data_IF_499904152301
#
_entry.id   IF_499904152301
#
_cell.length_a   1.000
_cell.length_b   1.000
_cell.length_c   1.000
_cell.angle_alpha   90.00
_cell.angle_beta   90.00
_cell.angle_gamma   90.00
#
_symmetry.space_group_name_H-M   'P 1'
#
loop_
_entity.id
_entity.type
_entity.pdbx_description
1 polymer ?
#
# COMPACT_ATOMS: atom_id res chain seq x y z
N UNK A 1 3.26 -17.85 54.08
CA UNK A 1 2.29 -16.69 53.03
C UNK A 1 2.99 -16.64 52.05
N UNK A 2 2.52 -16.91 51.03
CA UNK A 2 3.52 -17.06 49.86
C UNK A 2 2.83 -15.88 48.79
N UNK A 3 3.71 -14.73 48.76
CA UNK A 3 3.37 -13.75 47.91
C UNK A 3 3.14 -13.62 45.90
N UNK A 4 1.75 -14.66 45.70
CA UNK A 4 1.69 -14.66 44.02
C UNK A 4 1.93 -13.16 43.38
N UNK A 5 2.99 -12.64 43.25
CA UNK A 5 2.80 -11.45 41.76
C UNK A 5 2.73 -11.98 40.94
N UNK A 6 1.63 -12.42 40.45
CA UNK A 6 1.28 -12.14 38.77
C UNK A 6 1.01 -10.42 38.49
N UNK A 7 2.08 -9.82 38.47
CA UNK A 7 2.45 -8.91 37.58
C UNK A 7 1.88 -9.33 36.15
N UNK A 8 1.01 -9.43 35.74
CA UNK A 8 0.39 -8.99 34.27
C UNK A 8 0.63 -7.91 33.69
N UNK A 9 1.79 -7.80 33.49
CA UNK A 9 2.30 -6.92 32.00
C UNK A 9 1.41 -6.80 31.27
N UNK A 10 0.61 -5.62 31.09
CA UNK A 10 -0.23 -5.53 30.15
C UNK A 10 0.26 -5.16 28.75
N UNK A 11 0.17 -5.87 27.87
CA UNK A 11 1.20 -5.10 26.63
C UNK A 11 0.99 -3.83 25.89
N UNK A 12 2.16 -3.11 25.88
CA UNK A 12 2.00 -1.88 25.62
C UNK A 12 0.93 -1.50 24.36
N UNK A 13 0.00 -0.50 24.40
CA UNK A 13 -1.02 0.46 24.07
C UNK A 13 -0.33 0.25 22.27
N UNK A 14 -0.72 -0.30 21.41
CA UNK A 14 -0.44 -0.03 20.36
C UNK A 14 -1.37 1.29 19.27
N UNK A 15 -1.04 2.28 19.80
CA UNK A 15 -1.84 3.51 19.09
C UNK A 15 -1.85 4.11 17.65
N UNK A 16 -2.11 3.02 16.68
CA UNK A 16 -2.05 2.50 15.68
C UNK A 16 -3.43 1.69 15.87
N UNK A 17 -3.31 0.78 15.84
CA UNK A 17 -4.59 0.00 16.09
C UNK A 17 -5.55 0.64 16.97
N UNK A 18 -5.38 1.53 17.83
CA UNK A 18 -5.99 1.70 18.96
C UNK A 18 -7.36 3.15 18.23
N UNK A 19 -6.32 3.71 16.87
CA UNK A 19 -7.24 4.71 16.27
C UNK A 19 -7.76 3.99 15.38
N UNK A 20 -7.21 2.98 14.82
CA UNK A 20 -8.23 1.93 13.71
C UNK A 20 -9.54 1.62 14.25
N UNK A 21 -9.29 1.30 15.74
CA UNK A 21 -10.86 0.83 16.39
C UNK A 21 -11.55 1.94 16.80
N UNK A 22 -11.15 3.46 17.15
CA UNK A 22 -11.98 4.20 17.25
C UNK A 22 -12.52 4.67 16.00
N UNK A 23 -11.66 5.35 15.12
CA UNK A 23 -12.36 5.25 13.75
C UNK A 23 -13.68 4.02 13.49
N UNK A 24 -12.95 3.24 13.59
CA UNK A 24 -14.23 2.31 13.12
C UNK A 24 -15.39 1.97 13.96
N UNK A 25 -15.36 2.20 15.16
CA UNK A 25 -16.48 2.57 16.30
C UNK A 25 -17.33 3.93 15.59
N UNK A 26 -16.73 5.16 15.29
CA UNK A 26 -16.78 6.21 14.67
C UNK A 26 -17.80 5.99 13.36
N UNK A 27 -17.42 5.27 12.74
CA UNK A 27 -18.20 4.82 11.36
C UNK A 27 -19.07 3.71 11.03
N UNK A 28 -19.44 3.29 12.37
CA UNK A 28 -20.35 2.00 11.92
C UNK A 28 -21.78 2.29 12.41
N UNK A 29 -22.31 3.59 12.90
CA UNK A 29 -23.44 3.94 12.32
C UNK A 29 -23.70 4.49 11.21
N UNK A 30 -22.92 4.59 10.30
CA UNK A 30 -23.46 4.91 8.91
C UNK A 30 -22.72 3.96 7.56
N UNK A 31 -21.62 2.87 8.17
CA UNK A 31 -21.10 2.37 7.53
C UNK A 31 -22.29 0.40 7.40
N UNK A 32 -22.54 -0.21 8.44
CA UNK A 32 -23.16 -0.95 8.90
C UNK A 32 -24.37 -1.07 8.62
N UNK A 33 -25.36 0.12 8.25
CA UNK A 33 -26.45 0.15 7.28
C UNK A 33 -26.41 -0.20 5.52
N UNK A 34 -25.09 0.36 4.90
CA UNK A 34 -24.66 0.16 4.35
C UNK A 34 -24.23 -0.96 3.49
N UNK A 35 -23.35 -1.80 4.47
CA UNK A 35 -22.69 -3.20 4.09
C UNK A 35 -24.03 -3.82 4.33
N UNK A 36 -24.91 -4.40 5.08
CA UNK A 36 -26.03 -4.90 5.53
C UNK A 36 -26.86 -5.11 3.73
N UNK A 37 -27.25 -3.52 3.47
CA UNK A 37 -28.05 -3.78 2.09
C UNK A 37 -27.37 -4.20 0.88
N UNK A 38 -25.87 -3.81 0.81
CA UNK A 38 -24.74 -4.42 -0.27
C UNK A 38 -24.95 -5.92 -0.10
N UNK A 39 -24.87 -6.40 0.99
CA UNK A 39 -24.07 -7.70 1.39
C UNK A 39 -25.71 -8.35 0.62
N UNK A 40 -26.88 -8.06 1.19
CA UNK A 40 -28.06 -8.93 0.80
C UNK A 40 -28.33 -8.38 -0.67
N UNK A 41 -28.11 -6.98 -1.23
CA UNK A 41 -28.27 -7.20 -2.53
C UNK A 41 -27.54 -8.04 -3.47
N UNK A 42 -25.91 -8.51 -3.51
CA UNK A 42 -24.83 -9.18 -3.47
C UNK A 42 -25.16 -10.57 -3.38
N UNK A 43 -25.97 -10.74 -2.33
CA UNK A 43 -26.16 -12.27 -1.63
C UNK A 43 -27.34 -12.85 -2.48
N UNK A 44 -28.68 -11.83 -2.59
CA UNK A 44 -29.84 -12.00 -3.86
C UNK A 44 -29.32 -12.10 -5.11
N UNK A 45 -28.44 -11.38 -5.79
CA UNK A 45 -28.42 -11.39 -7.34
C UNK A 45 -27.24 -12.14 -7.72
N UNK A 46 -26.14 -12.20 -6.77
CA UNK A 46 -25.02 -13.40 -7.11
C UNK A 46 -24.56 -14.43 -5.78
N UNK A 47 -25.78 -15.39 -5.75
CA UNK A 47 -25.53 -16.18 -4.89
C UNK A 47 -24.44 -16.98 -4.92
N UNK A 48 -23.90 -17.70 -5.64
CA UNK A 48 -22.68 -18.20 -5.82
C UNK A 48 -21.52 -17.71 -5.84
N UNK A 49 -21.47 -16.40 -6.49
CA UNK A 49 -20.69 -15.12 -6.19
C UNK A 49 -20.15 -15.15 -4.49
N UNK A 50 -20.88 -14.83 -4.14
CA UNK A 50 -21.48 -14.46 -2.76
C UNK A 50 -20.93 -15.70 -1.77
N UNK A 51 -21.52 -16.91 -1.78
CA UNK A 51 -20.84 -17.69 -1.74
C UNK A 51 -19.50 -18.69 -1.20
N UNK A 52 -18.77 -18.23 -2.72
CA UNK A 52 -17.64 -18.36 -2.59
C UNK A 52 -16.54 -17.24 -2.16
N UNK A 53 -16.92 -16.18 -2.12
CA UNK A 53 -16.37 -15.47 -1.68
C UNK A 53 -16.14 -15.42 0.07
N UNK A 54 -17.46 -15.92 0.77
CA UNK A 54 -17.38 -16.18 1.81
C UNK A 54 -16.50 -17.08 2.58
N UNK A 55 -16.37 -18.49 1.57
CA UNK A 55 -15.66 -19.96 1.76
C UNK A 55 -14.33 -19.70 1.31
N UNK A 56 -13.83 -18.42 0.77
CA UNK A 56 -12.47 -18.04 0.53
C UNK A 56 -12.06 -17.73 1.72
N UNK A 57 -12.44 -16.00 2.19
CA UNK A 57 -12.30 -15.46 3.02
C UNK A 57 -12.22 -16.68 4.56
N UNK A 58 -13.10 -17.46 4.72
CA UNK A 58 -12.66 -18.31 5.90
C UNK A 58 -11.62 -19.10 5.82
N UNK A 59 -11.18 -20.06 4.45
CA UNK A 59 -10.31 -20.92 4.20
C UNK A 59 -9.13 -20.14 4.51
N UNK A 60 -8.68 -18.74 3.69
CA UNK A 60 -7.44 -17.82 4.01
C UNK A 60 -7.08 -17.02 5.16
N UNK A 61 -8.01 -16.97 6.09
CA UNK A 61 -8.06 -15.96 6.94
C UNK A 61 -6.23 -15.76 7.97
N UNK A 62 -5.99 -15.00 8.27
CA UNK A 62 -4.43 -15.18 9.20
C UNK A 62 -5.52 -15.07 10.28
N UNK A 63 -4.80 -15.86 11.74
CA UNK A 63 -4.83 -15.94 12.98
C UNK A 63 -4.93 -14.12 13.07
N UNK A 64 -4.54 -13.51 12.53
CA UNK A 64 -4.33 -11.90 13.20
C UNK A 64 -5.33 -10.94 12.38
N UNK A 65 -5.88 -11.67 11.29
CA UNK A 65 -7.09 -10.13 10.45
C UNK A 65 -7.96 -9.90 11.25
N UNK A 66 -8.12 -10.81 11.88
CA UNK A 66 -9.35 -10.53 13.46
C UNK A 66 -9.35 -9.64 13.98
N UNK A 67 -7.61 -9.34 14.69
CA UNK A 67 -7.10 -8.08 15.60
C UNK A 67 -6.92 -6.98 15.51
N UNK A 68 -7.22 -6.62 13.54
CA UNK A 68 -6.56 -5.55 12.87
C UNK A 68 -7.69 -4.94 12.41
N UNK A 69 -8.21 -3.72 12.34
CA UNK A 69 -8.97 -2.95 11.87
C UNK A 69 -9.20 -2.91 10.69
N UNK A 70 -10.29 -2.52 9.89
CA UNK A 70 -10.62 -2.34 8.60
C UNK A 70 -10.09 -3.59 7.73
N UNK A 71 -10.16 -5.13 8.15
CA UNK A 71 -9.81 -6.50 7.94
C UNK A 71 -11.82 -6.65 6.49
N UNK A 72 -12.52 -6.33 6.82
CA UNK A 72 -13.91 -6.09 6.59
C UNK A 72 -13.58 -6.21 4.87
N UNK A 73 -13.50 -7.23 3.85
CA UNK A 73 -13.81 -6.45 2.68
C UNK A 73 -14.68 -5.85 2.25
N UNK A 74 -15.93 -5.30 2.40
CA UNK A 74 -16.98 -4.34 2.27
C UNK A 74 -16.45 -2.87 2.50
N UNK A 75 -15.09 -2.96 3.56
CA UNK A 75 -15.08 -1.57 3.80
C UNK A 75 -14.05 -1.36 2.79
N UNK A 76 -13.31 -2.17 2.49
CA UNK A 76 -11.93 -1.84 1.23
C UNK A 76 -12.61 -1.76 0.29
N UNK A 77 -13.96 -2.39 -0.13
CA UNK A 77 -14.53 -1.65 -1.67
C UNK A 77 -15.20 -0.37 -1.15
N UNK A 78 -16.27 -0.05 -0.04
CA UNK A 78 -16.47 1.73 -0.05
C UNK A 78 -15.48 2.54 -0.57
N UNK A 79 -14.29 2.29 0.35
CA UNK A 79 -13.28 3.26 0.28
C UNK A 79 -12.34 3.41 -1.14
N UNK A 80 -12.51 1.93 -1.61
CA UNK A 80 -12.42 2.39 -3.12
C UNK A 80 -13.22 3.14 -4.11
N UNK A 81 -14.17 2.73 -3.78
CA UNK A 81 -15.42 3.16 -4.29
C UNK A 81 -15.77 5.01 -4.28
N UNK A 82 -15.03 5.44 -3.07
CA UNK A 82 -14.86 6.65 -2.81
C UNK A 82 -13.71 7.47 -3.81
N UNK A 83 -12.87 6.60 -3.60
CA UNK A 83 -11.69 6.65 -4.07
C UNK A 83 -11.77 7.11 -5.80
N UNK A 84 -12.40 6.24 -6.36
CA UNK A 84 -12.93 6.65 -7.96
C UNK A 84 -13.65 7.27 -8.04
N UNK A 85 -14.68 7.73 -7.24
CA UNK A 85 -15.84 8.99 -7.30
C UNK A 85 -15.07 10.36 -7.16
N UNK A 86 -14.20 10.17 -6.16
CA UNK A 86 -13.32 11.32 -6.38
C UNK A 86 -12.46 11.67 -7.41
N UNK A 87 -12.17 10.40 -7.67
CA UNK A 87 -11.36 11.04 -9.42
C UNK A 87 -12.09 11.19 -10.59
N UNK A 88 -13.49 10.97 -10.57
CA UNK A 88 -14.16 10.66 -11.78
C UNK A 88 -14.85 11.91 -11.35
N UNK A 89 -15.96 11.98 -10.41
CA UNK A 89 -16.86 12.76 -9.97
C UNK A 89 -16.28 14.29 -9.62
N UNK A 90 -15.29 14.11 -8.85
CA UNK A 90 -14.37 15.69 -8.06
C UNK A 90 -13.70 16.17 -9.34
N UNK A 91 -13.47 15.95 -10.18
CA UNK A 91 -12.18 16.54 -11.70
C UNK A 91 -13.66 16.99 -12.05
N UNK A 92 -14.92 16.27 -12.67
CA UNK A 92 -15.85 17.54 -13.00
C UNK A 92 -16.34 18.20 -12.21
N UNK A 93 -16.84 18.19 -10.76
CA UNK A 93 -16.81 19.11 -10.11
C UNK A 93 -15.89 20.09 -10.36
N UNK A 94 -14.40 19.90 -10.23
CA UNK A 94 -13.43 20.69 -10.16
C UNK A 94 -13.02 21.69 -11.49
N UNK A 95 -14.31 20.85 -12.55
CA UNK A 95 -14.03 21.71 -13.67
C UNK A 95 -14.58 23.15 -13.88
N UNK A 96 -15.56 23.25 -13.14
CA UNK A 96 -16.23 24.55 -12.73
C UNK A 96 -15.61 25.77 -11.71
N UNK A 97 -14.92 25.26 -11.41
CA UNK A 97 -14.48 26.24 -9.92
C UNK A 97 -12.70 26.34 -9.99
N UNK A 98 -12.22 27.01 -9.16
CA UNK A 98 -11.23 27.70 -9.11
C UNK A 98 -10.26 26.71 -8.62
N UNK A 99 -8.96 26.64 -9.01
CA UNK A 99 -7.62 26.10 -8.24
C UNK A 99 -8.10 26.48 -6.74
N UNK A 100 -7.61 25.35 -5.60
CA UNK A 100 -7.47 25.64 -4.73
C UNK A 100 -5.87 25.69 -4.03
N UNK A 101 -5.37 26.56 -3.20
CA UNK A 101 -4.18 26.76 -2.36
C UNK A 101 -4.25 24.95 -1.81
N UNK A 102 -3.50 24.50 -1.75
CA UNK A 102 -3.45 23.16 -1.21
C UNK A 102 -1.87 23.23 -0.31
N UNK A 103 -1.13 24.29 -0.48
CA UNK A 103 0.44 24.43 -0.38
C UNK A 103 0.24 23.77 1.57
N UNK A 104 -0.12 23.84 2.43
CA UNK A 104 -0.46 23.75 3.72
C UNK A 104 -0.53 21.68 3.85
N UNK A 105 -2.23 22.24 2.65
CA UNK A 105 -2.49 20.28 3.02
C UNK A 105 -1.63 19.44 2.67
N UNK A 106 -0.66 19.82 1.53
CA UNK A 106 0.36 19.36 1.11
C UNK A 106 1.79 19.15 1.73
N UNK A 107 2.01 20.07 2.46
CA UNK A 107 2.87 20.44 3.03
C UNK A 107 3.13 19.76 4.67
N UNK A 108 1.48 19.62 5.45
CA UNK A 108 1.49 18.48 6.44
C UNK A 108 1.62 16.77 5.80
N UNK A 109 0.66 16.70 4.77
CA UNK A 109 0.23 15.27 3.95
C UNK A 109 2.01 14.63 3.61
N UNK A 110 2.79 15.29 2.78
CA UNK A 110 3.95 15.16 2.20
C UNK A 110 4.99 14.71 3.44
N UNK A 111 5.08 15.23 4.79
CA UNK A 111 5.78 15.38 6.06
C UNK A 111 5.41 14.40 6.91
N UNK A 112 3.79 14.07 6.92
CA UNK A 112 3.56 13.11 7.89
C UNK A 112 3.48 11.69 6.98
N UNK A 113 3.72 11.76 5.10
CA UNK A 113 3.92 10.50 4.75
C UNK A 113 5.58 10.01 4.60
N UNK A 114 6.55 10.77 4.67
CA UNK A 114 7.90 10.88 4.92
C UNK A 114 8.44 10.02 6.60
N UNK A 115 7.79 10.49 7.35
CA UNK A 115 7.76 10.02 8.68
C UNK A 115 7.05 8.47 9.10
N UNK A 116 6.23 8.23 8.25
CA UNK A 116 5.39 7.01 8.49
C UNK A 116 5.88 6.21 7.86
N UNK A 117 6.77 6.52 6.29
CA UNK A 117 7.08 5.37 5.71
C UNK A 117 8.62 4.80 6.33
N UNK A 118 9.40 5.78 7.38
CA UNK A 118 10.63 5.87 7.80
C UNK A 118 10.42 5.06 8.92
N UNK A 119 8.86 5.30 9.37
CA UNK A 119 8.74 4.20 10.59
C UNK A 119 7.89 2.95 10.61
N UNK A 120 7.36 2.59 9.26
CA UNK A 120 7.28 1.13 8.33
C UNK A 120 8.73 0.66 8.17
N UNK A 121 9.57 1.30 7.23
CA UNK A 121 10.74 0.95 6.95
C UNK A 121 11.51 0.37 8.25
N UNK A 122 11.88 1.42 8.90
CA UNK A 122 12.73 0.75 10.24
C UNK A 122 11.84 -0.62 11.18
N UNK A 123 10.83 -0.10 11.12
CA UNK A 123 9.74 -1.38 12.31
C UNK A 123 9.70 -2.92 11.22
N UNK A 124 9.53 -2.87 10.06
CA UNK A 124 9.74 -4.13 9.36
C UNK A 124 11.13 -4.29 8.94
N UNK A 125 12.11 -3.60 9.02
CA UNK A 125 13.36 -4.60 9.13
C UNK A 125 13.70 -4.86 10.33
N UNK A 126 13.85 -3.91 11.22
CA UNK A 126 13.86 -4.36 12.69
C UNK A 126 13.24 -5.74 12.89
N UNK A 127 11.95 -6.04 12.71
CA UNK A 127 11.34 -6.90 13.30
C UNK A 127 11.67 -8.46 12.46
N UNK A 128 12.30 -8.05 10.71
CA UNK A 128 12.79 -9.62 9.89
C UNK A 128 14.19 -9.19 10.57
N UNK A 129 15.11 -8.60 11.29
CA UNK A 129 16.26 -8.92 11.98
C UNK A 129 15.84 -9.27 13.02
N UNK A 130 15.20 -9.03 13.87
CA UNK A 130 14.78 -9.72 15.05
C UNK A 130 14.19 -11.40 14.63
N UNK A 131 13.37 -11.51 13.84
CA UNK A 131 13.15 -12.93 13.92
C UNK A 131 14.09 -13.94 12.97
N UNK A 132 15.28 -13.15 12.36
CA UNK A 132 16.19 -13.45 12.06
C UNK A 132 15.80 -13.97 10.14
N UNK A 133 14.98 -13.17 9.92
CA UNK A 133 14.43 -13.33 8.32
C UNK A 133 15.69 -13.38 7.55
N UNK A 134 15.73 -14.03 6.40
CA UNK A 134 16.76 -14.74 5.23
C UNK A 134 16.06 -13.01 4.15
N UNK A 135 17.42 -13.06 3.50
CA UNK A 135 17.12 -11.92 2.39
C UNK A 135 15.50 -12.23 1.68
N UNK A 136 15.28 -13.38 1.41
CA UNK A 136 14.01 -13.82 0.76
C UNK A 136 13.95 -15.55 1.36
N UNK A 137 12.90 -16.19 0.73
CA UNK A 137 12.35 -17.68 1.05
C UNK A 137 11.84 -17.47 2.68
N UNK A 138 11.54 -16.38 3.32
CA UNK A 138 10.88 -16.73 4.62
C UNK A 138 9.51 -17.12 4.26
N UNK A 139 8.91 -18.28 5.25
CA UNK A 139 7.93 -18.60 5.55
C UNK A 139 6.81 -18.10 6.12
N UNK A 140 5.29 -17.57 6.17
CA UNK A 140 4.69 -17.50 6.95
C UNK A 140 4.92 -17.67 8.23
N UNK A 141 4.82 -17.01 9.37
CA UNK A 141 4.57 -17.16 10.83
C UNK A 141 3.30 -16.81 10.97
N UNK A 142 2.34 -17.81 11.90
CA UNK A 142 0.94 -17.72 12.24
C UNK A 142 1.22 -17.83 13.88
N UNK A 143 2.24 -17.75 14.70
CA UNK A 143 2.42 -17.63 16.20
C UNK A 143 2.11 -16.36 16.37
N UNK A 144 2.41 -16.31 17.61
CA UNK A 144 2.72 -14.61 18.46
C UNK A 144 3.65 -13.86 18.19
N UNK A 145 4.64 -14.72 17.95
CA UNK A 145 6.21 -14.23 17.17
C UNK A 145 5.69 -13.43 16.12
N UNK A 146 5.04 -13.76 15.43
CA UNK A 146 4.19 -12.91 13.88
C UNK A 146 3.33 -11.90 14.09
N UNK A 147 2.98 -11.66 15.16
CA UNK A 147 2.12 -10.74 15.83
C UNK A 147 2.74 -9.39 15.44
N UNK A 148 3.79 -8.89 15.90
CA UNK A 148 4.88 -7.55 15.72
C UNK A 148 4.88 -7.32 13.87
N UNK A 149 5.34 -8.38 13.25
CA UNK A 149 5.32 -7.90 11.96
C UNK A 149 4.09 -8.14 11.01
N UNK A 150 3.27 -8.39 11.80
CA UNK A 150 1.88 -8.43 11.02
C UNK A 150 1.34 -6.93 11.06
N UNK A 151 1.91 -6.82 12.23
CA UNK A 151 0.93 -5.28 12.53
C UNK A 151 2.17 -3.93 11.88
N UNK A 152 3.30 -4.24 11.68
CA UNK A 152 3.50 -3.49 10.41
C UNK A 152 3.57 -3.90 8.77
N UNK A 153 2.93 -4.34 8.87
CA UNK A 153 2.47 -5.16 7.44
C UNK A 153 1.22 -4.21 7.46
N UNK A 154 0.02 -4.73 8.19
CA UNK A 154 -1.26 -3.95 8.34
C UNK A 154 -0.94 -2.36 8.40
N UNK A 155 -0.37 -1.68 9.02
CA UNK A 155 0.18 0.25 9.02
C UNK A 155 0.48 -0.07 7.32
N UNK A 156 1.44 -0.69 6.64
CA UNK A 156 1.66 -0.13 5.30
C UNK A 156 0.35 -0.49 4.71
N UNK A 157 -0.76 -1.56 4.97
CA UNK A 157 -1.83 -2.09 4.24
C UNK A 157 -2.48 -0.35 4.30
N UNK A 158 -2.89 0.40 5.24
CA UNK A 158 -3.53 1.26 6.14
C UNK A 158 -3.14 2.64 5.48
N UNK A 159 -1.79 2.94 5.34
CA UNK A 159 -1.16 3.99 4.51
C UNK A 159 -1.39 4.11 3.31
N UNK A 160 -1.92 2.85 2.24
CA UNK A 160 -2.29 3.54 1.27
C UNK A 160 -4.13 4.05 0.72
N UNK A 161 -4.44 4.17 2.40
CA UNK A 161 -6.00 5.42 2.20
C UNK A 161 -4.74 6.56 2.41
N UNK A 162 -3.73 6.94 3.21
CA UNK A 162 -3.18 8.10 3.37
C UNK A 162 -2.86 8.28 2.03
N UNK A 163 -1.90 7.67 1.03
CA UNK A 163 -1.73 7.88 -0.01
C UNK A 163 -3.00 8.09 -0.83
N UNK A 164 -4.19 7.76 -0.58
CA UNK A 164 -4.71 8.13 -2.07
C UNK A 164 -5.33 10.24 -2.07
N UNK A 165 -5.11 10.66 -0.67
CA UNK A 165 -4.86 11.97 -0.22
C UNK A 165 -4.16 12.38 -1.51
N UNK A 166 -2.91 12.30 -1.76
CA UNK A 166 -2.06 12.83 -3.07
C UNK A 166 -2.82 12.61 -4.56
N UNK A 167 -3.92 11.80 -4.65
CA UNK A 167 -4.77 11.96 -5.71
C UNK A 167 -5.75 12.90 -5.19
N UNK A 168 -6.24 13.16 -4.19
CA UNK A 168 -7.15 14.35 -3.65
C UNK A 168 -6.50 15.44 -4.13
N UNK A 169 -5.80 16.09 -3.78
CA UNK A 169 -4.82 16.80 -3.54
C UNK A 169 -4.40 17.41 -5.18
N UNK A 170 -4.59 16.17 -6.06
CA UNK A 170 -3.81 16.79 -7.68
C UNK A 170 -5.58 17.18 -8.05
N UNK A 171 -6.88 16.22 -7.62
CA UNK A 171 -8.07 17.11 -8.08
C UNK A 171 -7.98 18.38 -7.68
N UNK A 172 -8.12 18.77 -6.18
CA UNK A 172 -8.55 20.16 -5.81
C UNK A 172 -7.31 21.24 -6.62
N UNK A 173 -5.99 20.53 -7.18
CA UNK A 173 -5.20 21.67 -7.79
C UNK A 173 -5.28 21.88 -9.32
N UNK A 174 -6.01 20.99 -9.46
CA UNK A 174 -6.41 20.91 -11.31
C UNK A 174 -5.73 20.03 -12.13
N UNK A 175 -4.93 19.51 -11.23
CA UNK A 175 -3.39 19.09 -11.85
C UNK A 175 -3.56 17.75 -12.64
N UNK A 176 -4.75 17.41 -13.72
CA UNK A 176 -5.05 16.18 -14.21
C UNK A 176 -3.95 15.78 -15.22
N UNK A 177 -3.11 16.46 -15.38
CA UNK A 177 -1.68 15.84 -15.98
C UNK A 177 -1.03 14.62 -15.30
N UNK A 178 -1.36 14.75 -13.75
CA UNK A 178 -0.86 13.85 -13.03
C UNK A 178 -1.52 12.70 -12.43
N UNK A 179 -3.06 12.77 -12.53
CA UNK A 179 -3.66 11.89 -13.07
C UNK A 179 -4.08 11.23 -14.00
N UNK A 180 -2.76 9.89 -13.79
CA UNK A 180 -2.67 9.44 -15.07
C UNK A 180 -3.27 8.06 -15.01
N UNK A 181 -3.50 7.29 -15.78
CA UNK A 181 -3.64 5.55 -15.74
C UNK A 181 -2.95 4.97 -14.65
N UNK A 182 -1.65 5.15 -15.15
CA UNK A 182 -0.63 4.17 -14.56
C UNK A 182 -1.00 4.61 -12.61
N UNK A 183 -1.24 6.18 -12.51
CA UNK A 183 -1.51 6.62 -10.82
C UNK A 183 -2.88 5.92 -10.29
N UNK A 184 -4.07 5.92 -11.37
CA UNK A 184 -5.13 5.49 -10.77
C UNK A 184 -5.16 3.92 -10.52
N UNK A 185 -4.91 3.06 -11.86
CA UNK A 185 -4.20 1.82 -11.55
C UNK A 185 -3.92 1.35 -10.56
N UNK A 186 -2.35 2.22 -9.80
CA UNK A 186 -1.50 1.70 -8.91
C UNK A 186 -2.47 2.09 -7.42
N UNK A 187 -2.61 2.75 -7.43
CA UNK A 187 -3.46 3.44 -6.12
C UNK A 187 -4.63 2.16 -5.53
N UNK A 188 -5.69 2.36 -6.78
CA UNK A 188 -6.79 1.43 -6.82
C UNK A 188 -6.47 -0.08 -6.43
N UNK A 189 -5.39 -0.89 -7.23
CA UNK A 189 -4.64 -2.06 -7.15
C UNK A 189 -4.00 -2.21 -5.93
N UNK A 190 -3.01 -1.46 -5.59
CA UNK A 190 -2.08 -1.76 -4.56
C UNK A 190 -3.35 -1.92 -3.30
N UNK A 191 -4.03 -1.11 -3.07
CA UNK A 191 -4.48 -1.01 -2.07
C UNK A 191 -5.10 -1.88 -1.51
N UNK A 192 -5.82 -2.69 -2.48
CA UNK A 192 -6.83 -4.08 -2.75
C UNK A 192 -6.08 -4.95 -2.37
N UNK A 193 -4.41 -5.46 -3.12
CA UNK A 193 -3.44 -6.45 -2.87
C UNK A 193 -2.94 -6.26 -1.49
N UNK A 194 -2.31 -5.02 -1.27
CA UNK A 194 -2.04 -5.05 0.26
C UNK A 194 -3.49 -5.77 1.57
N UNK A 195 -4.67 -5.32 1.08
CA UNK A 195 -5.81 -5.83 1.84
C UNK A 195 -5.48 -7.09 2.24
N UNK A 196 -5.98 -8.01 0.39
CA UNK A 196 -5.48 -9.64 0.40
C UNK A 196 -3.68 -10.13 1.35
N UNK A 197 -2.94 -9.26 1.04
CA UNK A 197 -1.93 -9.81 1.69
C UNK A 197 -1.71 -10.12 3.29
N UNK A 198 -2.67 -8.78 3.58
CA UNK A 198 -2.70 -8.57 4.88
C UNK A 198 -3.56 -9.44 5.93
N UNK A 199 -4.78 -9.83 5.06
CA UNK A 199 -5.20 -10.84 5.09
C UNK A 199 -5.30 -12.23 5.71
N UNK A 200 -4.57 -12.80 4.66
CA UNK A 200 -3.97 -14.10 4.29
C UNK A 200 -2.98 -14.59 5.00
N UNK A 201 -1.72 -13.42 4.52
CA UNK A 201 -0.14 -14.17 5.29
C UNK A 201 0.39 -12.57 5.71
N UNK A 202 -0.08 -11.70 6.89
CA UNK A 202 0.61 -10.10 6.96
C UNK A 202 2.20 -10.88 7.49
N UNK A 203 2.68 -11.93 7.68
CA UNK A 203 4.07 -12.15 7.89
C UNK A 203 5.20 -12.69 6.56
N UNK A 204 6.53 -13.18 6.98
CA UNK A 204 7.40 -13.59 6.28
C UNK A 204 7.63 -12.87 4.84
N UNK A 205 7.61 -13.27 3.36
CA UNK A 205 7.90 -12.45 2.28
C UNK A 205 7.35 -11.32 2.36
N UNK A 206 6.11 -10.96 2.57
CA UNK A 206 5.71 -9.80 2.33
C UNK A 206 6.59 -8.80 3.11
N UNK A 207 7.11 -8.77 3.81
CA UNK A 207 8.68 -7.62 4.68
C UNK A 207 8.99 -7.36 3.56
N UNK A 208 9.82 -7.99 2.55
CA UNK A 208 10.72 -7.89 1.73
C UNK A 208 10.13 -6.37 0.91
N UNK A 209 8.99 -6.66 0.32
CA UNK A 209 7.74 -5.48 -0.68
C UNK A 209 7.86 -4.51 0.23
N UNK A 210 7.09 -4.75 1.57
CA UNK A 210 6.98 -3.42 2.33
C UNK A 210 8.09 -2.51 3.10
N UNK A 211 9.09 -3.21 3.09
CA UNK A 211 10.31 -2.48 3.43
C UNK A 211 11.05 -1.86 2.39
N UNK A 212 10.88 -2.30 1.11
CA UNK A 212 11.68 -1.45 -0.24
C UNK A 212 10.39 -0.94 -0.58
N UNK A 213 9.36 -0.81 -0.43
CA UNK A 213 8.44 0.28 -1.04
C UNK A 213 8.53 2.09 0.02
N UNK A 214 8.46 1.25 1.42
CA UNK A 214 8.59 2.30 2.62
C UNK A 214 10.10 3.35 1.93
N UNK A 215 10.92 2.18 1.83
CA UNK A 215 12.32 2.90 2.08
C UNK A 215 12.19 3.87 0.22
N UNK A 216 11.75 3.31 -0.46
CA UNK A 216 11.40 4.60 -1.77
C UNK A 216 10.28 5.33 -1.53
N UNK A 217 9.38 4.89 -0.88
CA UNK A 217 8.41 6.79 -0.23
C UNK A 217 8.95 7.58 0.21
N UNK A 218 10.03 7.27 1.48
CA UNK A 218 10.71 8.23 2.34
C UNK A 218 11.47 9.46 1.49
N UNK A 219 12.07 8.43 0.16
CA UNK A 219 12.74 9.46 -0.54
C UNK A 219 11.56 10.19 -1.66
N UNK A 220 10.61 9.86 -1.95
CA UNK A 220 9.95 10.27 -2.83
C UNK A 220 8.66 11.46 -2.60
N UNK A 221 8.35 11.12 -1.17
CA UNK A 221 7.46 12.40 -0.43
C UNK A 221 8.34 13.41 0.55
N UNK A 222 9.89 12.82 0.45
CA UNK A 222 10.97 14.03 0.44
C UNK A 222 11.69 15.16 -0.43
N UNK A 223 11.18 14.30 -1.59
CA UNK A 223 10.94 15.27 -2.98
C UNK A 223 9.41 15.82 -2.65
N UNK A 224 8.73 15.01 -2.64
CA UNK A 224 7.23 16.19 -2.80
C UNK A 224 7.58 17.08 -1.98
N UNK A 225 8.02 17.03 -0.75
CA UNK A 225 7.96 17.95 0.34
C UNK A 225 8.88 19.15 0.13
N UNK A 226 10.09 18.63 -0.38
CA UNK A 226 10.55 19.67 -0.94
C UNK A 226 10.48 20.50 -1.97
N UNK A 227 9.71 20.13 -2.90
CA UNK A 227 9.29 20.80 -4.03
C UNK A 227 7.83 21.54 -3.50
N UNK A 228 7.38 21.32 -2.43
CA UNK A 228 5.97 22.24 -1.89
C UNK A 228 6.69 22.94 -1.13
N UNK A 229 7.94 23.35 -0.45
CA UNK A 229 8.56 24.18 0.29
C UNK A 229 9.44 24.83 -0.53
N UNK A 230 9.15 24.64 -2.44
CA UNK A 230 9.80 25.82 -2.96
C UNK A 230 11.30 25.20 -3.19
N UNK A 231 11.47 24.24 -2.64
CA UNK A 231 12.92 23.52 -2.87
C UNK A 231 13.30 22.90 -4.13
N UNK A 232 12.98 23.04 -4.81
CA UNK A 232 12.71 21.97 -6.04
C UNK A 232 14.38 21.31 -6.47
N UNK A 233 14.25 20.19 -6.05
CA UNK A 233 16.10 19.33 -6.45
C UNK A 233 15.95 18.40 -7.76
N UNK A 234 15.64 19.02 -8.72
CA UNK A 234 15.14 18.86 -10.18
C UNK A 234 16.25 17.58 -10.36
N UNK A 235 17.29 17.85 -10.30
CA UNK A 235 18.09 16.62 -10.97
C UNK A 235 17.78 15.47 -9.96
N UNK A 236 17.59 15.13 -8.93
CA UNK A 236 16.90 13.78 -8.25
C UNK A 236 15.76 12.79 -9.00
N UNK A 237 14.54 13.40 -9.43
CA UNK A 237 13.56 13.50 -10.13
C UNK A 237 13.90 11.86 -11.10
N UNK A 238 15.01 12.04 -11.63
CA UNK A 238 15.45 10.61 -12.73
C UNK A 238 15.68 9.62 -11.96
N UNK A 239 16.10 9.83 -10.61
CA UNK A 239 16.72 8.76 -9.94
C UNK A 239 15.88 8.36 -8.76
N UNK A 240 15.07 8.61 -8.40
CA UNK A 240 13.64 8.45 -8.21
C UNK A 240 12.98 7.54 -8.92
N UNK A 241 13.04 7.94 -10.04
CA UNK A 241 11.72 6.67 -11.28
C UNK A 241 12.90 5.55 -11.60
N UNK A 242 14.02 6.21 -10.89
CA UNK A 242 14.89 4.43 -11.68
C UNK A 242 15.02 3.81 -10.37
N UNK A 243 14.59 4.37 -9.39
CA UNK A 243 14.72 4.04 -7.40
C UNK A 243 13.45 3.08 -7.19
N UNK A 244 12.83 3.37 -8.08
CA UNK A 244 10.84 2.70 -8.42
C UNK A 244 11.23 1.74 -9.29
N UNK A 245 11.83 2.39 -10.11
CA UNK A 245 11.96 0.26 -11.36
C UNK A 245 12.77 -0.37 -10.72
N UNK A 246 14.14 -0.40 -10.31
CA UNK A 246 14.43 -0.89 -9.24
C UNK A 246 13.88 -1.92 -8.21
N UNK A 247 13.74 -1.24 -7.55
CA UNK A 247 12.32 -1.77 -7.04
C UNK A 247 11.13 -2.72 -6.97
N UNK A 248 10.71 -2.87 -8.31
CA UNK A 248 9.78 -3.61 -8.93
C UNK A 248 11.00 -4.69 -9.37
N UNK A 249 11.89 -4.32 -10.14
CA UNK A 249 12.70 -5.60 -10.66
C UNK A 249 12.83 -6.77 -9.28
N UNK A 250 13.68 -6.09 -7.99
CA UNK A 250 14.33 -6.79 -7.23
C UNK A 250 13.17 -7.60 -6.54
N UNK A 251 11.42 -6.79 -6.23
CA UNK A 251 10.46 -7.68 -5.92
C UNK A 251 10.39 -9.03 -6.95
N UNK A 252 10.46 -9.09 -8.17
CA UNK A 252 10.56 -9.78 -9.54
C UNK A 252 11.63 -11.00 -9.13
N UNK A 253 12.58 -10.38 -8.79
CA UNK A 253 13.12 -11.83 -8.49
C UNK A 253 13.27 -12.51 -6.98
N UNK A 254 12.36 -11.54 -6.14
CA UNK A 254 12.07 -12.31 -4.89
C UNK A 254 11.27 -13.19 -5.39
N UNK A 255 10.09 -12.71 -5.91
CA UNK A 255 8.77 -13.73 -6.35
C UNK A 255 9.47 -14.55 -7.07
N UNK A 256 10.71 -14.83 -7.80
CA UNK A 256 10.96 -15.70 -8.93
C UNK A 256 11.82 -16.68 -7.87
N UNK A 257 12.44 -16.27 -6.94
CA UNK A 257 13.44 -16.99 -6.43
C UNK A 257 12.53 -17.82 -5.11
N UNK A 258 11.49 -16.85 -4.65
CA UNK A 258 10.36 -17.71 -3.80
C UNK A 258 9.83 -19.04 -4.70
N UNK A 259 9.18 -18.94 -5.98
CA UNK A 259 8.63 -19.97 -6.51
C UNK A 259 9.55 -21.01 -6.93
N UNK A 260 10.69 -20.74 -7.17
CA UNK A 260 11.43 -21.67 -7.47
C UNK A 260 12.21 -22.36 -6.35
N UNK A 261 12.40 -21.93 -4.75
CA UNK A 261 12.81 -22.03 -3.65
C UNK A 261 12.03 -23.30 -3.68
N UNK A 262 10.48 -22.79 -3.46
CA UNK A 262 9.26 -23.65 -3.17
C UNK A 262 8.78 -24.49 -3.76
N UNK A 263 8.47 -24.73 -4.76
CA UNK A 263 8.04 -25.65 -5.91
C UNK A 263 9.05 -26.59 -6.49
N UNK A 264 10.31 -26.50 -6.50
CA UNK A 264 11.30 -26.98 -7.26
C UNK A 264 12.10 -27.54 -6.66
N UNK A 265 12.82 -26.63 -5.56
CA UNK A 265 14.36 -27.44 -4.63
C UNK A 265 13.41 -27.54 -3.26
N UNK A 266 12.17 -26.93 -2.95
CA UNK A 266 11.94 -27.45 -1.49
C UNK A 266 10.31 -28.38 -1.52
N UNK A 267 10.40 -29.19 -2.47
CA UNK A 267 8.13 -29.42 -2.49
C UNK A 267 7.90 -29.34 -1.10
N UNK A 268 8.24 -30.62 -0.59
CA UNK A 268 7.52 -31.02 0.54
C UNK A 268 8.13 -30.10 1.99
N UNK A 269 8.44 -28.82 1.58
CA UNK A 269 8.72 -27.53 2.98
C UNK A 269 7.26 -27.02 3.28
N UNK A 270 6.88 -27.80 4.74
CA UNK A 270 5.79 -27.71 5.30
C UNK A 270 5.70 -25.87 5.55
N UNK A 271 6.44 -25.16 6.08
CA UNK A 271 6.72 -24.21 6.49
C UNK A 271 7.16 -23.33 5.07
N UNK A 272 5.77 -22.56 4.22
CA UNK A 272 6.12 -21.88 2.92
C UNK A 272 5.15 -20.47 3.29
N UNK A 273 5.53 -19.30 2.39
CA UNK A 273 4.84 -18.21 2.29
C UNK A 273 3.77 -18.61 0.84
N UNK A 274 2.13 -18.37 0.62
CA UNK A 274 1.01 -18.37 0.15
C UNK A 274 1.97 -18.27 -1.40
N UNK A 275 1.70 -19.64 -2.20
CA UNK A 275 2.14 -19.54 -3.59
C UNK A 275 1.05 -18.17 -4.32
N UNK A 276 -0.18 -17.75 -4.01
CA UNK A 276 -0.91 -17.29 -5.14
C UNK A 276 -0.70 -15.87 -4.67
N UNK A 277 -0.08 -15.29 -3.45
CA UNK A 277 0.32 -14.31 -3.09
C UNK A 277 1.50 -14.04 -3.81
N UNK A 278 2.59 -14.72 -3.66
CA UNK A 278 3.79 -14.90 -4.18
C UNK A 278 3.29 -14.68 -6.46
N UNK A 279 2.94 -15.23 -6.75
CA UNK A 279 2.12 -15.19 -8.04
C UNK A 279 1.87 -14.07 -8.44
N UNK A 280 0.88 -13.83 -7.39
CA UNK A 280 0.20 -12.38 -7.51
C UNK A 280 0.94 -11.03 -7.65
N UNK A 281 2.17 -10.94 -6.94
CA UNK A 281 3.02 -10.11 -6.65
C UNK A 281 4.02 -10.53 -7.94
N UNK A 282 4.26 -11.25 -8.95
CA UNK A 282 4.97 -11.14 -9.63
C UNK A 282 4.16 -11.03 -10.80
N UNK A 283 3.14 -10.94 -10.90
CA UNK A 283 2.02 -10.59 -12.44
C UNK A 283 2.23 -9.47 -12.27
N UNK A 284 1.82 -8.43 -10.68
CA UNK A 284 2.15 -7.20 -10.71
C UNK A 284 2.74 -6.66 -11.05
N UNK A 285 3.93 -7.07 -10.53
CA UNK A 285 5.38 -6.71 -10.83
C UNK A 285 5.99 -6.31 -12.60
N UNK A 286 5.30 -7.47 -13.24
CA UNK A 286 5.31 -7.42 -14.40
C UNK A 286 4.70 -5.97 -14.91
N UNK A 287 3.31 -5.88 -14.48
CA UNK A 287 2.69 -4.68 -15.18
C UNK A 287 3.20 -3.27 -14.69
N UNK A 288 3.71 -3.31 -13.55
CA UNK A 288 4.58 -2.04 -13.00
C UNK A 288 5.11 -1.67 -13.28
N UNK A 289 6.24 -2.28 -13.92
CA UNK A 289 7.66 -2.27 -14.90
C UNK A 289 6.93 -1.68 -15.55
N UNK A 290 5.99 -2.36 -16.45
CA UNK A 290 5.85 -1.97 -18.29
C UNK A 290 4.95 -0.72 -18.27
N UNK A 291 4.24 -0.12 -17.23
CA UNK A 291 3.78 1.29 -16.92
C UNK A 291 4.60 2.28 -16.21
N UNK A 292 5.85 1.49 -15.69
CA UNK A 292 6.86 2.77 -15.15
C UNK A 292 7.74 3.31 -16.22
N UNK A 293 8.15 2.01 -17.00
CA UNK A 293 9.24 2.00 -18.54
C UNK A 293 8.54 2.74 -18.72
N UNK A 294 7.46 2.79 -19.89
CA UNK A 294 6.17 3.71 -20.79
C UNK A 294 6.56 4.91 -20.11
N UNK A 295 6.08 5.21 -18.92
CA UNK A 295 6.13 6.85 -18.53
C UNK A 295 7.45 7.45 -18.38
N UNK A 296 8.97 6.28 -18.22
CA UNK A 296 10.41 6.90 -18.10
C UNK A 296 10.48 7.35 -19.67
N UNK A 297 10.55 6.65 -20.58
CA UNK A 297 10.45 6.84 -22.23
C UNK A 297 9.73 8.04 -22.00
N UNK A 298 8.53 8.23 -21.88
CA UNK A 298 7.78 9.81 -22.16
C UNK A 298 8.71 10.90 -21.90
N UNK A 299 8.61 10.89 -20.09
CA UNK A 299 9.55 11.73 -19.76
C UNK A 299 10.67 12.13 -20.15
N UNK A 300 11.39 11.17 -20.90
CA UNK A 300 12.61 11.44 -21.19
C UNK A 300 12.83 12.29 -22.53
N UNK A 301 11.83 11.54 -23.26
CA UNK A 301 11.65 12.00 -24.61
C UNK A 301 11.09 13.62 -24.54
N UNK A 302 9.88 14.01 -23.75
CA UNK A 302 9.54 15.23 -23.34
C UNK A 302 10.97 16.45 -22.57
N UNK A 303 11.64 15.90 -21.87
CA UNK A 303 12.85 16.57 -21.31
C UNK A 303 13.90 16.54 -22.18
N UNK A 304 14.10 16.30 -23.68
CA UNK A 304 15.25 15.97 -24.90
C UNK A 304 14.49 17.13 -25.51
N UNK A 305 12.79 17.71 -25.93
CA UNK A 305 12.15 18.25 -26.81
C UNK A 305 12.51 19.49 -25.99
N UNK A 306 11.90 19.62 -24.63
CA UNK A 306 12.11 20.93 -24.04
C UNK A 306 13.67 21.62 -23.98
N UNK A 307 14.84 20.59 -24.14
CA UNK A 307 16.34 21.26 -24.12
C UNK A 307 15.98 21.60 -25.78
N UNK A 308 15.69 21.17 -26.52
CA UNK A 308 15.84 21.11 -27.78
C UNK A 308 15.18 23.02 -27.97
N UNK A 309 14.05 22.69 -27.40
CA UNK A 309 13.00 24.32 -27.92
C UNK A 309 14.18 25.20 -27.10
N UNK A 310 14.51 25.57 -26.02
CA UNK A 310 15.43 26.30 -25.24
C UNK A 310 16.58 26.63 -25.85
N UNK A 311 16.91 25.74 -26.80
CA UNK A 311 18.24 25.89 -27.37
C UNK A 311 18.05 26.57 -28.78
N UNK A 312 16.97 26.25 -29.70
CA UNK A 312 16.87 27.11 -30.88
C UNK A 312 15.93 28.34 -30.48
N UNK A 313 15.82 28.93 -29.39
CA UNK A 313 14.74 30.15 -28.61
C UNK A 313 16.51 31.15 -28.52
N UNK A 314 17.35 30.21 -27.76
CA UNK A 314 19.08 31.24 -27.66
C UNK A 314 20.00 31.67 -28.92
N UNK A 315 19.25 31.24 -29.95
CA UNK A 315 19.83 31.23 -31.12
C UNK A 315 19.17 32.50 -31.90
#
# INVERSE_FOLDING_TARGET
MTLNSTNTFSPPVDYFIKLGETIGYLAEPLVNPLENILVSALTTLFPSISQNAKDFLVENESPFSERLPLMNPFHVLLITLFYLSVVFVGKKIMMNKTKFDTKLISTIHNSFLVWLSAYMCYGVLSEAWNQGYGLFGNPEDKSEQGWQMAKYIWLFYVSKIAEFTDTYIMVLKKNNHQITFLHVYHHCSIFIIWWLVTYVAPTGEAYFSAALNSAVHVVMYGYYLSTTLSVPIRFIKRYITLFQMTQFMLMMIQATYDMLLFKVLKPDAKQKYPFVLTALLWVYMWTMLGLFANFFIADRKREREAKAALKKKSR
#
